data_IF_935096297588
#
_entry.id   IF_935096297588
#
_cell.length_a   1.000
_cell.length_b   1.000
_cell.length_c   1.000
_cell.angle_alpha   90.00
_cell.angle_beta   90.00
_cell.angle_gamma   90.00
#
_symmetry.space_group_name_H-M   'P 1'
#
loop_
_entity.id
_entity.type
_entity.pdbx_description
1 polymer ?
#
# COMPACT_ATOMS: atom_id res chain seq x y z
N UNK A 1 -4.48 -8.60 -18.23
CA UNK A 1 -4.89 -7.35 -17.34
C UNK A 1 -3.80 -7.15 -16.05
N UNK A 2 -4.01 -5.89 -16.19
CA UNK A 2 -2.57 -5.63 -15.23
C UNK A 2 -2.97 -5.79 -13.65
N UNK A 3 -1.87 -6.85 -13.24
CA UNK A 3 -2.02 -6.66 -11.42
C UNK A 3 -2.14 -5.59 -10.54
N UNK A 4 -2.89 -5.34 -9.86
CA UNK A 4 -2.89 -3.61 -9.28
C UNK A 4 -2.65 -3.93 -7.73
N UNK A 5 -1.11 -3.92 -8.16
CA UNK A 5 -0.45 -3.72 -7.04
C UNK A 5 -0.50 -2.59 -6.06
N UNK A 6 0.13 -2.48 -4.60
CA UNK A 6 0.09 -1.48 -4.15
C UNK A 6 0.80 -0.80 -4.84
N UNK A 7 2.17 -0.96 -5.50
CA UNK A 7 2.78 0.00 -6.01
C UNK A 7 2.40 0.87 -7.00
N UNK A 8 1.10 0.19 -7.78
CA UNK A 8 0.14 1.29 -9.00
C UNK A 8 -0.63 1.70 -8.42
N UNK A 9 -1.17 1.56 -7.04
CA UNK A 9 -1.78 2.24 -6.22
C UNK A 9 -0.99 3.70 -6.08
N UNK A 10 0.21 3.61 -5.74
CA UNK A 10 0.97 4.19 -4.81
C UNK A 10 0.93 5.46 -6.05
N UNK A 11 1.94 5.07 -6.98
CA UNK A 11 2.36 5.70 -8.34
C UNK A 11 0.84 6.21 -9.11
N UNK A 12 -0.69 5.89 -9.29
CA UNK A 12 -1.44 6.83 -9.41
C UNK A 12 -1.80 7.65 -8.59
N UNK A 13 -1.22 7.64 -7.29
CA UNK A 13 -1.33 9.16 -6.26
C UNK A 13 -0.10 9.83 -6.56
N UNK A 14 0.76 9.89 -7.51
CA UNK A 14 1.78 10.84 -7.47
C UNK A 14 2.64 10.61 -6.13
N UNK A 15 2.50 9.71 -5.28
CA UNK A 15 3.59 9.04 -4.13
C UNK A 15 4.64 8.70 -4.03
N UNK A 16 5.94 9.32 -3.75
CA UNK A 16 7.18 8.12 -3.54
C UNK A 16 6.99 7.08 -2.26
N UNK A 17 7.57 6.37 -2.18
CA UNK A 17 7.19 5.52 -1.23
C UNK A 17 7.94 5.80 0.22
N UNK A 18 8.56 7.12 0.55
CA UNK A 18 8.99 7.70 1.59
C UNK A 18 7.56 8.75 1.63
N UNK A 19 7.06 9.16 0.74
CA UNK A 19 5.47 10.19 1.28
C UNK A 19 4.64 9.23 1.38
N UNK A 20 4.54 7.80 0.69
CA UNK A 20 3.32 6.96 1.75
C UNK A 20 3.94 6.79 3.02
N UNK A 21 4.50 6.41 3.38
CA UNK A 21 5.59 5.84 4.69
C UNK A 21 5.12 6.99 5.56
N UNK A 22 5.76 8.18 5.43
CA UNK A 22 5.11 9.32 6.19
C UNK A 22 3.98 9.76 6.40
N UNK A 23 3.03 9.72 5.54
CA UNK A 23 1.90 9.67 5.77
C UNK A 23 0.88 8.37 6.21
N UNK A 24 0.91 7.16 7.19
CA UNK A 24 0.88 5.97 7.17
C UNK A 24 1.24 6.05 8.29
N UNK A 25 2.31 6.57 9.01
CA UNK A 25 3.56 6.03 9.81
C UNK A 25 3.97 5.01 9.89
N UNK A 26 4.22 4.42 8.41
CA UNK A 26 4.57 3.12 8.41
C UNK A 26 6.01 3.28 7.99
N UNK A 27 7.23 2.69 8.36
CA UNK A 27 8.88 2.46 7.49
C UNK A 27 8.76 1.93 6.30
N UNK A 28 9.58 2.95 5.47
CA UNK A 28 9.74 3.45 4.17
C UNK A 28 10.50 1.86 3.84
N UNK A 29 10.88 0.93 4.45
CA UNK A 29 11.37 -0.46 4.48
C UNK A 29 9.87 -1.44 4.52
N UNK A 30 8.79 -1.50 4.91
CA UNK A 30 7.63 -1.68 5.02
C UNK A 30 7.09 -1.69 3.76
N UNK A 31 6.74 -0.09 3.57
CA UNK A 31 6.05 -0.25 2.10
C UNK A 31 6.85 -0.50 1.19
N UNK A 32 8.16 -0.76 1.42
CA UNK A 32 8.94 -1.51 -0.32
C UNK A 32 8.57 -2.74 0.07
N UNK A 33 8.59 -3.43 1.33
CA UNK A 33 8.50 -5.09 1.28
C UNK A 33 7.11 -5.05 0.85
N UNK A 34 6.53 -4.38 1.25
CA UNK A 34 4.83 -4.48 0.88
C UNK A 34 4.45 -4.70 -0.47
N UNK A 35 5.24 -3.41 -1.14
CA UNK A 35 4.93 -3.59 -2.62
C UNK A 35 6.09 -4.73 -3.27
N UNK A 36 6.57 -5.12 -2.85
CA UNK A 36 7.41 -6.51 -3.01
C UNK A 36 6.44 -7.50 -3.19
N UNK A 37 6.29 -8.04 -2.19
CA UNK A 37 5.52 -8.84 -1.41
C UNK A 37 3.94 -8.89 -1.34
N UNK A 38 3.19 -9.13 -1.62
CA UNK A 38 1.59 -9.27 -1.63
C UNK A 38 1.39 -9.75 -0.38
N UNK A 39 1.75 -11.52 -0.06
CA UNK A 39 1.98 -12.57 1.15
C UNK A 39 1.85 -11.60 2.50
N UNK A 40 3.52 -10.73 2.41
CA UNK A 40 3.82 -9.75 3.21
C UNK A 40 2.40 -9.17 3.64
N UNK A 41 2.22 -8.02 2.96
CA UNK A 41 1.29 -7.05 2.62
C UNK A 41 -0.25 -7.74 3.38
N UNK A 42 -1.01 -8.84 2.80
CA UNK A 42 -1.78 -9.82 3.48
C UNK A 42 -1.94 -10.23 4.76
N UNK A 43 -0.76 -10.26 5.28
CA UNK A 43 -0.35 -10.35 6.72
C UNK A 43 -0.33 -8.80 7.35
N UNK A 44 -0.61 -7.88 7.05
CA UNK A 44 -0.10 -6.63 8.07
C UNK A 44 -1.49 -6.52 8.80
N UNK A 45 -1.09 -5.91 9.75
CA UNK A 45 -2.46 -5.44 10.73
C UNK A 45 -3.57 -4.53 9.47
N UNK A 46 -4.83 -4.78 10.45
CA UNK A 46 -5.57 -4.20 9.50
C UNK A 46 -5.73 -2.21 9.68
N UNK A 47 -5.16 -1.95 10.88
CA UNK A 47 -4.48 -0.98 10.75
C UNK A 47 -3.61 -0.61 9.91
N UNK A 48 -3.00 -0.76 9.76
CA UNK A 48 -1.72 -0.13 8.48
C UNK A 48 -2.33 -0.46 7.48
N UNK A 49 -3.36 -1.40 7.20
CA UNK A 49 -3.91 -1.38 5.87
C UNK A 49 -4.96 -0.20 5.32
N UNK A 50 -5.92 0.03 7.14
CA UNK A 50 -6.68 1.03 6.74
C UNK A 50 -6.13 2.55 6.24
N UNK A 51 -4.85 2.72 7.08
CA UNK A 51 -4.34 4.07 6.80
C UNK A 51 -3.46 4.36 5.77
N UNK A 52 -2.92 2.77 4.64
CA UNK A 52 -2.86 3.08 3.40
C UNK A 52 -4.18 3.47 2.58
N UNK A 53 -5.01 3.01 2.56
CA UNK A 53 -6.54 2.47 1.63
C UNK A 53 -7.29 4.21 1.92
N UNK A 54 -6.81 4.56 3.18
CA UNK A 54 -7.08 5.90 3.39
C UNK A 54 -6.17 6.71 2.67
N UNK A 55 -4.69 7.11 2.76
CA UNK A 55 -4.25 7.73 1.95
C UNK A 55 -4.26 7.59 0.72
N UNK A 56 -4.40 6.27 0.05
CA UNK A 56 -5.25 5.39 -1.23
C UNK A 56 -6.10 6.31 -1.91
N UNK A 57 -6.82 6.73 -1.16
CA UNK A 57 -8.27 6.93 -1.21
C UNK A 57 -9.08 5.85 -2.24
N UNK A 58 -8.93 4.60 -1.32
CA UNK A 58 -9.41 3.69 -2.00
C UNK A 58 -10.17 2.51 -1.00
N UNK A 59 -10.77 1.00 -0.78
CA UNK A 59 -11.05 0.32 0.04
C UNK A 59 -9.66 -0.76 0.21
N UNK A 60 -9.70 -1.61 1.62
CA UNK A 60 -8.69 -2.45 1.75
C UNK A 60 -9.08 -3.49 0.82
N UNK A 61 -9.85 -3.92 0.18
CA UNK A 61 -9.85 -4.99 -0.66
C UNK A 61 -9.75 -4.75 -1.88
N UNK A 62 -9.91 -3.57 -2.79
CA UNK A 62 -8.74 -2.52 -3.64
C UNK A 62 -7.25 -2.91 -4.09
N UNK A 63 -6.82 -2.99 -2.34
CA UNK A 63 -5.37 -3.12 -2.45
C UNK A 63 -5.32 -4.87 -2.69
N UNK A 64 -6.00 -5.85 -2.80
CA UNK A 64 -5.68 -6.88 -3.11
C UNK A 64 -6.57 -7.51 -4.42
N UNK A 65 -7.40 -6.89 -5.09
CA UNK A 65 -8.11 -6.76 -6.20
C UNK A 65 -7.49 -7.57 -7.46
N UNK A 66 -6.10 -8.27 -7.26
CA UNK A 66 -5.19 -8.58 -8.28
C UNK A 66 -5.63 -9.95 -8.45
#
# INVERSE_FOLDING_TARGET
>A
MSQTSLKSLRLAKKLTQEQLANKTDISVRTIARYEKDVAVLRRAKYEKLKAIAEVLSVTVDDIFLG
#
